data_IF_138164137793
#
_entry.id   IF_138164137793
#
_cell.length_a   1.000
_cell.length_b   1.000
_cell.length_c   1.000
_cell.angle_alpha   90.00
_cell.angle_beta   90.00
_cell.angle_gamma   90.00
#
_symmetry.space_group_name_H-M   'P 1'
#
loop_
_entity.id
_entity.type
_entity.pdbx_description
1 polymer ?
#
# COMPACT_ATOMS: atom_id res chain seq x y z
N UNK A 1 2.20 14.26 -9.12
CA UNK A 1 2.17 13.06 -8.18
C UNK A 1 1.47 11.79 -9.41
N UNK A 2 0.05 11.81 -9.10
CA UNK A 2 -1.17 11.24 -10.19
C UNK A 2 -0.36 10.84 -11.17
N UNK A 3 -0.29 11.60 -12.21
CA UNK A 3 0.21 10.89 -13.63
C UNK A 3 1.69 10.62 -13.33
N UNK A 4 2.53 10.72 -12.73
CA UNK A 4 3.84 9.79 -12.52
C UNK A 4 3.74 7.94 -12.58
N UNK A 5 2.86 8.78 -11.59
CA UNK A 5 1.84 6.86 -11.16
C UNK A 5 1.18 6.06 -12.02
N UNK A 6 0.55 6.97 -12.56
CA UNK A 6 -0.16 6.41 -13.84
C UNK A 6 0.24 5.90 -15.46
N UNK A 7 1.86 6.05 -15.52
CA UNK A 7 2.37 5.55 -16.79
C UNK A 7 3.45 4.96 -16.43
N UNK A 8 3.33 3.64 -16.87
CA UNK A 8 4.58 2.59 -16.12
C UNK A 8 5.91 3.14 -16.46
N UNK A 9 6.75 3.63 -17.41
CA UNK A 9 7.92 3.98 -17.54
C UNK A 9 8.12 5.16 -16.22
N UNK A 10 7.22 6.10 -15.65
CA UNK A 10 6.89 6.65 -14.58
C UNK A 10 7.17 6.24 -13.77
N UNK A 11 6.23 5.37 -13.36
CA UNK A 11 6.29 4.43 -12.03
C UNK A 11 7.34 3.84 -11.98
N UNK A 12 8.09 3.08 -12.63
CA UNK A 12 9.46 2.45 -12.91
C UNK A 12 10.24 3.21 -12.43
N UNK A 13 10.41 4.85 -12.82
CA UNK A 13 11.08 5.88 -12.33
C UNK A 13 11.08 6.08 -10.83
N UNK A 14 10.15 6.28 -10.48
CA UNK A 14 9.61 6.63 -9.02
C UNK A 14 10.16 5.47 -7.80
N UNK A 15 9.62 3.93 -8.60
CA UNK A 15 9.97 2.40 -7.67
C UNK A 15 11.99 2.73 -7.72
N UNK A 16 12.61 2.70 -8.90
CA UNK A 16 13.91 3.20 -9.08
C UNK A 16 14.81 3.89 -7.66
N UNK A 17 13.99 4.85 -7.35
CA UNK A 17 14.05 6.31 -6.50
C UNK A 17 14.29 5.30 -5.50
N UNK A 18 12.86 5.39 -4.75
CA UNK A 18 12.21 5.29 -3.56
C UNK A 18 12.95 3.72 -3.25
N UNK A 19 13.48 2.82 -3.83
CA UNK A 19 13.89 1.61 -3.75
C UNK A 19 15.47 1.68 -2.75
N UNK A 20 15.51 1.08 -1.97
CA UNK A 20 16.82 1.06 -0.62
C UNK A 20 17.41 0.52 -1.36
N UNK A 21 18.48 1.57 -2.11
CA UNK A 21 19.83 0.84 -2.26
C UNK A 21 20.92 1.71 -1.49
N UNK A 22 22.05 0.91 -1.49
CA UNK A 22 23.16 1.87 -0.46
C UNK A 22 23.51 2.64 -1.22
N UNK A 23 23.27 3.27 -1.72
CA UNK A 23 24.25 4.59 -2.54
C UNK A 23 23.03 5.87 -2.91
N UNK A 24 21.72 5.41 -2.71
CA UNK A 24 20.64 6.79 -3.16
C UNK A 24 20.43 6.75 -1.77
N UNK A 25 20.66 7.86 -1.31
CA UNK A 25 20.31 8.54 0.09
C UNK A 25 19.37 9.82 -0.45
N UNK A 26 17.98 8.91 -0.19
CA UNK A 26 16.64 10.47 -0.50
C UNK A 26 16.94 10.76 1.21
N UNK A 27 16.66 12.11 0.64
CA UNK A 27 16.24 12.83 2.82
C UNK A 27 15.03 12.17 3.00
N UNK A 28 15.08 11.88 4.02
CA UNK A 28 13.74 11.25 4.65
C UNK A 28 12.67 11.91 4.78
N UNK A 29 12.48 13.57 4.77
CA UNK A 29 11.51 14.03 4.28
C UNK A 29 10.77 14.27 3.12
N UNK A 30 11.62 14.12 1.89
CA UNK A 30 11.10 13.97 0.80
C UNK A 30 10.25 12.09 0.81
N UNK A 31 11.41 11.31 1.20
CA UNK A 31 10.91 9.73 1.58
C UNK A 31 9.44 10.07 1.71
N UNK A 32 9.38 10.65 2.42
CA UNK A 32 7.65 10.58 3.80
C UNK A 32 7.12 11.30 3.11
N UNK A 33 7.05 12.61 2.35
CA UNK A 33 6.32 13.06 1.31
C UNK A 33 6.14 12.45 0.54
N UNK A 34 6.72 11.28 -0.46
CA UNK A 34 6.34 10.42 -1.46
C UNK A 34 5.26 9.14 -1.04
N UNK A 35 5.86 8.76 0.11
CA UNK A 35 4.74 7.44 0.38
C UNK A 35 3.69 8.06 1.26
N UNK A 36 3.62 9.21 1.72
CA UNK A 36 2.11 10.00 1.83
C UNK A 36 1.56 10.14 0.62
N UNK A 37 2.28 10.49 -0.10
CA UNK A 37 1.39 10.97 -1.46
C UNK A 37 0.78 9.80 -2.30
N UNK A 38 1.90 8.40 -2.41
CA UNK A 38 1.44 7.02 -2.82
C UNK A 38 0.19 7.26 -2.13
N UNK A 39 0.10 6.69 -0.58
CA UNK A 39 -0.72 6.14 0.16
C UNK A 39 -2.03 6.79 -0.11
N UNK A 40 -1.78 8.40 -0.54
CA UNK A 40 -3.45 8.94 -0.65
C UNK A 40 -4.17 8.13 -1.48
N UNK A 41 -3.01 8.47 -3.05
CA UNK A 41 -3.33 7.94 -4.14
C UNK A 41 -4.13 6.53 -4.10
N UNK A 42 -3.45 5.50 -3.63
CA UNK A 42 -4.00 4.46 -3.51
C UNK A 42 -5.21 4.52 -2.46
N UNK A 43 -5.36 5.14 -1.29
CA UNK A 43 -6.97 5.19 -0.10
C UNK A 43 -7.96 6.16 -1.13
N UNK A 44 -7.92 6.47 -2.81
CA UNK A 44 -8.60 6.94 -3.70
C UNK A 44 -9.06 6.35 -4.79
N UNK A 45 -8.54 5.05 -5.00
CA UNK A 45 -8.51 4.06 -5.65
C UNK A 45 -9.57 2.96 -5.02
N UNK A 46 -9.68 2.80 -3.64
CA UNK A 46 -10.58 1.92 -3.18
C UNK A 46 -11.63 3.04 -2.47
N UNK A 47 -12.39 3.44 -2.61
CA UNK A 47 -13.17 3.96 -2.15
C UNK A 47 -14.90 2.91 -2.53
N UNK A 48 -14.73 2.36 -1.08
CA UNK A 48 -16.71 1.72 -1.68
C UNK A 48 -17.81 2.65 -1.89
N UNK A 49 -18.40 2.00 -2.65
CA UNK A 49 -20.15 2.45 -3.68
C UNK A 49 -19.59 3.76 -4.58
N UNK A 50 -18.27 4.25 -5.13
CA UNK A 50 -18.05 5.20 -5.70
C UNK A 50 -17.90 4.43 -7.27
N UNK A 51 -18.69 4.59 -8.02
CA UNK A 51 -18.62 3.57 -9.46
C UNK A 51 -17.66 4.29 -10.64
N UNK A 52 -16.58 4.48 -10.12
CA UNK A 52 -15.37 4.88 -10.45
C UNK A 52 -14.80 3.96 -9.75
N UNK A 53 -14.44 2.83 -10.75
CA UNK A 53 -13.21 1.72 -11.16
C UNK A 53 -12.18 2.96 -11.76
N UNK A 54 -11.84 3.78 -11.09
CA UNK A 54 -10.66 4.83 -11.47
C UNK A 54 -9.52 4.13 -12.18
N UNK A 55 -9.44 4.19 -13.38
CA UNK A 55 -8.63 4.02 -14.08
C UNK A 55 -7.79 2.90 -13.97
N UNK A 56 -7.74 2.14 -14.20
CA UNK A 56 -6.72 0.89 -13.94
C UNK A 56 -5.55 1.53 -15.06
N UNK A 57 -4.43 2.06 -14.93
CA UNK A 57 -3.88 2.51 -15.36
C UNK A 57 -2.02 2.66 -14.88
N UNK A 58 -2.20 2.59 -13.28
CA UNK A 58 -1.14 2.28 -12.58
C UNK A 58 -0.25 1.08 -12.71
N UNK A 59 0.95 0.83 -12.74
CA UNK A 59 2.02 -0.31 -12.64
C UNK A 59 2.00 -1.02 -11.07
N UNK A 60 0.54 -1.48 -10.78
CA UNK A 60 0.48 -1.94 -9.17
C UNK A 60 1.90 -2.95 -9.16
N UNK A 61 2.40 -3.19 -9.84
CA UNK A 61 3.42 -4.19 -9.57
C UNK A 61 4.44 -3.11 -8.54
N UNK A 62 4.72 -1.76 -8.77
CA UNK A 62 5.74 -1.12 -8.54
C UNK A 62 4.95 -0.87 -7.01
N UNK A 63 4.25 -0.66 -6.44
CA UNK A 63 3.83 -0.41 -5.30
C UNK A 63 3.64 -1.37 -4.25
N UNK A 64 3.70 -3.05 -4.86
CA UNK A 64 3.82 -3.96 -4.46
C UNK A 64 5.26 -4.43 -4.01
N UNK A 65 6.02 -3.78 -4.72
CA UNK A 65 7.53 -4.18 -4.64
C UNK A 65 7.71 -3.30 -4.00
N UNK A 66 7.19 -1.94 -3.73
CA UNK A 66 8.28 -1.13 -2.62
C UNK A 66 7.22 -1.59 -1.36
N UNK A 67 5.92 -2.37 -1.11
CA UNK A 67 5.36 -2.68 0.11
C UNK A 67 6.43 -3.74 0.16
N UNK A 68 6.62 -4.97 -0.08
CA UNK A 68 8.05 -6.24 0.01
C UNK A 68 9.35 -5.72 0.46
N UNK A 69 9.54 -4.88 0.11
CA UNK A 69 10.88 -3.98 0.55
C UNK A 69 10.67 -3.09 2.22
N UNK A 70 9.34 -3.05 2.59
CA UNK A 70 9.05 -2.32 3.88
C UNK A 70 10.22 -2.26 4.81
N UNK A 71 10.85 -3.70 4.90
CA UNK A 71 11.63 -4.17 6.13
C UNK A 71 12.83 -3.75 5.79
N UNK A 72 13.25 -3.61 4.57
CA UNK A 72 14.80 -2.55 4.17
C UNK A 72 14.44 -1.19 4.08
N UNK A 73 13.66 -0.55 4.22
CA UNK A 73 12.87 0.62 4.23
C UNK A 73 13.61 1.93 5.23
N UNK A 74 14.01 1.22 6.21
CA UNK A 74 14.31 1.58 7.74
C UNK A 74 13.28 2.34 8.25
N UNK A 75 13.25 3.83 9.17
CA UNK A 75 12.45 3.63 9.73
C UNK A 75 10.77 4.57 9.10
N UNK A 76 11.04 4.96 7.71
CA UNK A 76 10.20 5.44 7.00
C UNK A 76 9.58 4.65 6.20
N UNK A 77 8.14 3.97 6.47
CA UNK A 77 7.69 2.54 5.93
C UNK A 77 6.63 3.10 4.85
N UNK A 78 6.31 2.21 3.53
CA UNK A 78 5.18 2.91 2.95
C UNK A 78 4.13 2.38 3.58
N UNK A 79 3.98 1.22 4.50
CA UNK A 79 2.70 0.32 4.88
C UNK A 79 2.17 1.27 6.04
N UNK A 80 3.22 2.23 6.82
CA UNK A 80 2.61 2.95 7.60
C UNK A 80 1.99 4.46 7.55
N UNK A 81 2.15 4.72 6.08
CA UNK A 81 1.28 5.29 5.66
C UNK A 81 -0.05 5.16 5.18
N UNK A 82 0.55 3.82 4.59
CA UNK A 82 -0.95 3.21 4.70
C UNK A 82 -1.69 2.83 5.45
N UNK A 83 -1.46 2.54 6.38
CA UNK A 83 -2.01 2.18 7.92
C UNK A 83 -2.54 3.65 8.62
N UNK A 84 -2.55 4.68 7.78
CA UNK A 84 -3.49 5.83 8.36
C UNK A 84 -4.38 6.39 7.52
N UNK A 85 -4.73 5.29 6.48
CA UNK A 85 -5.93 5.75 5.63
C UNK A 85 -7.06 5.06 6.56
N UNK A 86 -8.82 5.53 6.14
CA UNK A 86 -9.67 5.37 7.35
C UNK A 86 -9.98 3.88 6.90
N UNK A 87 -10.30 3.33 8.13
CA UNK A 87 -10.08 1.77 8.68
C UNK A 87 -11.29 1.50 7.07
N UNK A 88 -12.38 2.10 6.81
CA UNK A 88 -13.18 1.48 5.50
C UNK A 88 -12.48 1.38 4.52
N UNK A 89 -12.13 1.95 4.27
CA UNK A 89 -11.27 1.93 2.71
C UNK A 89 -9.61 0.82 3.04
N UNK A 90 -9.58 0.27 4.17
CA UNK A 90 -8.16 -0.64 4.26
C UNK A 90 -9.47 -1.62 4.19
N UNK A 91 -10.18 -2.13 4.57
CA UNK A 91 -11.41 -2.57 4.93
C UNK A 91 -12.16 -3.03 3.39
N UNK A 92 -12.42 -1.93 2.25
CA UNK A 92 -12.68 -1.99 1.13
C UNK A 92 -11.48 -2.93 -0.04
N UNK A 93 -10.26 -2.90 0.14
CA UNK A 93 -9.31 -3.37 -0.33
C UNK A 93 -9.58 -5.21 0.14
N UNK A 94 -10.23 -5.61 0.99
CA UNK A 94 -10.71 -7.16 0.89
C UNK A 94 -11.97 -7.27 0.11
N UNK A 95 -12.98 -6.42 -1.20
CA UNK A 95 -13.92 -6.36 -1.31
C UNK A 95 -13.67 -6.44 -2.95
N UNK A 96 -12.18 -6.01 -3.48
CA UNK A 96 -12.72 -5.59 -4.70
C UNK A 96 -11.76 -6.77 -5.47
N UNK A 97 -12.37 -7.30 -6.67
CA UNK A 97 -12.51 -8.75 -7.35
C UNK A 97 -11.57 -8.77 -8.18
N UNK A 98 -10.22 -7.83 -8.19
CA UNK A 98 -8.98 -7.86 -9.08
C UNK A 98 -8.03 -8.44 -7.93
N UNK A 99 -7.48 -8.85 -7.02
CA UNK A 99 -6.68 -9.64 -5.55
C UNK A 99 -6.21 -8.36 -5.17
N UNK A 100 -5.93 -7.31 -5.70
CA UNK A 100 -4.58 -6.28 -5.71
C UNK A 100 -4.92 -5.68 -4.61
N UNK A 101 -5.95 -5.35 -4.14
CA UNK A 101 -6.21 -4.78 -2.57
C UNK A 101 -5.55 -5.66 -1.33
N UNK A 102 -5.89 -7.29 -1.65
CA UNK A 102 -5.41 -8.55 -1.10
C UNK A 102 -4.08 -8.44 -0.77
N UNK A 103 -3.15 -8.15 -2.12
CA UNK A 103 -2.10 -8.29 -1.95
C UNK A 103 -1.87 -7.34 -0.89
N UNK A 104 -1.80 -6.10 -1.63
CA UNK A 104 -1.20 -4.90 -0.42
C UNK A 104 -1.56 -4.95 0.82
N UNK A 105 -2.81 -5.45 1.74
CA UNK A 105 -2.97 -6.19 3.23
C UNK A 105 -2.09 -6.89 3.32
N UNK A 106 -1.86 -8.22 2.07
CA UNK A 106 -0.51 -9.17 2.58
C UNK A 106 0.98 -8.55 3.12
N UNK A 107 1.64 -7.72 1.98
CA UNK A 107 2.75 -7.42 2.54
C UNK A 107 2.67 -6.49 3.55
N UNK A 108 2.35 -5.65 4.03
CA UNK A 108 1.74 -4.53 5.22
C UNK A 108 1.58 -5.34 6.20
N UNK A 109 1.47 -6.61 6.35
CA UNK A 109 1.27 -8.04 7.44
C UNK A 109 3.02 -8.46 7.49
N UNK A 110 3.04 -8.69 6.09
CA UNK A 110 4.47 -9.52 5.65
C UNK A 110 6.10 -8.52 6.20
N UNK A 111 5.94 -7.68 5.57
CA UNK A 111 7.32 -6.77 5.33
C UNK A 111 6.96 -5.50 6.46
N UNK A 112 5.29 -4.77 6.24
CA UNK A 112 5.10 -3.83 7.79
C UNK A 112 5.80 -3.82 8.79
N UNK A 113 5.06 -2.40 9.03
CA UNK A 113 5.54 -2.27 10.59
C UNK A 113 4.38 -2.97 11.64
N UNK A 114 4.58 -3.10 13.07
CA UNK A 114 3.63 -2.85 14.06
C UNK A 114 2.55 -2.49 13.81
N UNK A 115 2.39 -0.81 13.59
CA UNK A 115 1.37 -0.06 12.89
C UNK A 115 0.79 -0.74 11.52
N UNK A 116 1.20 -1.12 10.92
CA UNK A 116 0.20 -1.68 9.63
C UNK A 116 -0.43 -2.86 10.07
N UNK A 117 0.37 -3.78 11.04
CA UNK A 117 -0.46 -5.39 10.97
C UNK A 117 -1.66 -4.66 11.50
N UNK A 118 -1.16 -4.00 13.39
CA UNK A 118 -2.49 -3.42 13.57
C UNK A 118 -3.37 -3.23 12.87
N UNK A 119 -3.16 -1.99 11.83
CA UNK A 119 -4.54 -1.82 10.88
C UNK A 119 -5.07 -2.66 10.15
N UNK A 120 -4.52 -3.52 9.50
CA UNK A 120 -4.61 -4.41 8.70
C UNK A 120 -5.54 -5.82 9.44
N UNK A 121 -5.23 -5.66 10.53
CA UNK A 121 -6.02 -6.81 11.94
C UNK A 121 -7.39 -6.21 12.13
N UNK A 122 -7.58 -4.69 11.83
CA UNK A 122 -8.84 -4.25 12.09
C UNK A 122 -9.50 -4.00 11.43
N UNK A 123 -8.98 -3.98 10.12
CA UNK A 123 -10.05 -3.49 9.00
C UNK A 123 -10.16 -4.77 8.62
N UNK A 124 -9.71 -5.98 8.75
CA UNK A 124 -10.10 -7.31 8.34
C UNK A 124 -11.01 -7.82 9.58
N UNK A 125 -11.00 -7.47 11.18
CA UNK A 125 -12.11 -7.64 11.72
C UNK A 125 -13.63 -7.05 11.43
N UNK A 126 -13.52 -5.64 11.30
CA UNK A 126 -14.47 -5.29 10.52
C UNK A 126 -15.12 -5.82 8.65
N UNK A 127 -14.04 -6.30 8.07
CA UNK A 127 -14.57 -7.11 6.57
C UNK A 127 -15.82 -7.95 6.85
N UNK A 128 -17.27 -7.43 6.27
CA UNK A 128 -18.44 -8.08 6.36
C UNK A 128 -17.96 -9.90 5.51
N UNK A 129 -17.00 -10.24 4.78
CA UNK A 129 -16.55 -11.52 4.05
C UNK A 129 -15.36 -12.22 4.13
N UNK A 130 -14.26 -11.83 5.39
CA UNK A 130 -13.52 -12.62 5.59
C UNK A 130 -13.55 -13.80 6.71
N UNK A 131 -13.97 -14.70 6.12
CA UNK A 131 -13.43 -15.66 6.56
C UNK A 131 -12.27 -16.28 6.21
N UNK A 132 -11.16 -15.49 5.77
CA UNK A 132 -9.93 -15.85 5.29
C UNK A 132 -9.09 -16.48 6.16
N UNK A 133 -8.71 -18.52 5.67
CA UNK A 133 -8.19 -19.08 6.70
C UNK A 133 -7.06 -18.36 7.36
N UNK A 134 -6.68 -17.25 8.18
CA UNK A 134 -5.40 -17.16 8.86
C UNK A 134 -5.67 -18.30 9.93
N UNK A 135 -4.93 -19.24 9.52
CA UNK A 135 -4.81 -20.28 10.66
C UNK A 135 -3.90 -19.65 11.74
N UNK A 136 -5.00 -19.37 12.93
CA UNK A 136 -3.97 -19.15 14.35
C UNK A 136 -2.43 -19.27 14.31
N UNK A 137 -1.34 -18.25 14.34
CA UNK A 137 -0.25 -18.25 15.31
C UNK A 137 -0.07 -17.11 16.20
N UNK A 138 -0.68 -17.28 17.30
CA UNK A 138 -0.41 -16.41 18.42
C UNK A 138 0.96 -16.95 18.82
#
# INVERSE_FOLDING_TARGET
>A
MEELLFNNSTSTFVFNILEPKMNNVIDSEYKAACFKAIAQIVGKEFIPGVSQIMKIGYDRSTFINLLKLDDLQGEIKLSDYLAELPIDHLTSFCSINNGYGYFLLRYMVESGSLKAKVAVAKALKKAPYIKIGLKKSF
#
